data_IF_765925332136
#
_entry.id   IF_765925332136
#
_cell.length_a   1.000
_cell.length_b   1.000
_cell.length_c   1.000
_cell.angle_alpha   90.00
_cell.angle_beta   90.00
_cell.angle_gamma   90.00
#
_symmetry.space_group_name_H-M   'P 1'
#
loop_
_entity.id
_entity.type
_entity.pdbx_description
1 polymer ?
#
# COMPACT_ATOMS: atom_id res chain seq x y z
N UNK A 1 -2.11 -10.65 16.29
CA UNK A 1 -1.92 -9.48 15.11
C UNK A 1 -1.18 -8.71 16.11
N UNK A 2 -0.32 -7.75 15.46
CA UNK A 2 0.00 -6.43 16.01
C UNK A 2 -1.23 -5.17 15.85
N UNK A 3 -1.00 -4.31 16.91
CA UNK A 3 -2.10 -3.37 17.14
C UNK A 3 -2.09 -2.90 16.05
N UNK A 4 -2.78 -2.03 15.38
CA UNK A 4 -3.22 -1.29 13.86
C UNK A 4 -3.39 -0.02 14.92
N UNK A 5 -2.38 1.27 15.09
CA UNK A 5 -3.13 2.27 15.54
C UNK A 5 -4.23 3.31 14.53
N UNK A 6 -5.11 3.84 15.04
CA UNK A 6 -5.52 4.83 14.17
C UNK A 6 -4.49 6.05 13.83
N UNK A 7 -4.57 6.41 12.55
CA UNK A 7 -3.54 7.78 12.31
C UNK A 7 -4.03 9.02 11.56
N UNK A 8 -4.31 10.03 11.73
CA UNK A 8 -4.78 11.19 11.32
C UNK A 8 -4.40 12.09 10.83
N UNK A 9 -4.53 12.36 9.38
CA UNK A 9 -4.58 12.83 8.34
C UNK A 9 -4.89 14.55 8.67
N UNK A 10 -5.03 15.36 7.46
CA UNK A 10 -6.18 16.56 7.63
C UNK A 10 -7.44 16.19 7.19
N UNK A 11 -7.57 15.47 5.93
CA UNK A 11 -8.77 14.64 5.25
C UNK A 11 -9.33 13.28 5.70
N UNK A 12 -8.33 12.76 6.25
CA UNK A 12 -8.47 11.16 6.38
C UNK A 12 -8.07 10.68 7.64
N UNK A 13 -8.85 9.65 8.42
CA UNK A 13 -8.26 8.82 9.25
C UNK A 13 -8.16 6.98 8.76
N UNK A 14 -6.64 6.78 8.81
CA UNK A 14 -6.54 5.50 8.73
C UNK A 14 -6.54 4.51 9.93
N UNK A 15 -7.35 3.48 9.65
CA UNK A 15 -7.97 2.79 10.88
C UNK A 15 -7.44 1.28 10.56
N UNK A 16 -7.91 0.38 11.38
CA UNK A 16 -7.66 -1.16 11.20
C UNK A 16 -8.51 -1.41 10.33
N UNK A 17 -8.37 -2.73 8.95
CA UNK A 17 -9.15 -3.04 8.40
C UNK A 17 -10.48 -3.49 9.24
N UNK A 18 -11.81 -3.79 8.44
CA UNK A 18 -12.80 -4.41 8.97
C UNK A 18 -13.25 -5.40 7.43
N UNK A 19 -14.27 -6.50 8.26
CA UNK A 19 -14.81 -6.92 7.55
C UNK A 19 -15.51 -6.09 6.17
N UNK A 20 -16.71 -5.14 6.59
CA UNK A 20 -17.62 -4.49 5.83
C UNK A 20 -16.98 -3.53 5.22
N UNK A 21 -15.37 -3.16 4.67
CA UNK A 21 -14.85 -2.76 3.95
C UNK A 21 -14.41 -3.12 2.80
N UNK A 22 -14.52 -4.80 3.33
CA UNK A 22 -14.68 -5.46 1.66
C UNK A 22 -15.92 -5.06 0.39
N UNK A 23 -16.80 -4.53 1.09
CA UNK A 23 -17.63 -4.04 0.13
C UNK A 23 -17.14 -2.87 -0.93
N UNK A 24 -16.70 -1.94 0.13
CA UNK A 24 -16.09 -0.64 -0.71
C UNK A 24 -14.79 -0.56 -1.20
N UNK A 25 -13.94 -1.97 -0.82
CA UNK A 25 -12.87 -2.21 -2.07
C UNK A 25 -13.25 -2.73 -3.36
N UNK A 26 -14.33 -3.77 -2.87
CA UNK A 26 -14.19 -4.61 -4.25
C UNK A 26 -14.52 -4.03 -5.40
N UNK A 27 -15.58 -3.05 -5.72
CA UNK A 27 -15.10 -2.20 -7.15
C UNK A 27 -13.65 -1.71 -7.52
N UNK A 28 -12.46 -1.80 -6.85
CA UNK A 28 -11.58 -1.41 -6.96
C UNK A 28 -10.61 -2.51 -7.47
N UNK A 29 -11.36 -3.66 -6.22
CA UNK A 29 -10.20 -5.03 -6.72
C UNK A 29 -11.06 -6.14 -7.80
N UNK A 30 -12.03 -6.13 -8.14
CA UNK A 30 -12.96 -6.37 -9.24
C UNK A 30 -12.44 -5.96 -10.44
N UNK A 31 -11.93 -4.67 -10.59
CA UNK A 31 -11.38 -3.93 -11.84
C UNK A 31 -9.77 -4.63 -12.45
N UNK A 32 -9.69 -5.17 -13.44
CA UNK A 32 -8.82 -5.79 -14.42
C UNK A 32 -8.07 -4.21 -14.12
N UNK A 33 -8.00 -3.21 -14.88
CA UNK A 33 -7.30 -1.88 -14.97
C UNK A 33 -6.64 -1.58 -13.74
N UNK A 34 -7.35 -1.49 -12.51
CA UNK A 34 -6.72 -1.57 -11.23
C UNK A 34 -5.84 -2.44 -10.82
N UNK A 35 -6.68 -3.94 -10.81
CA UNK A 35 -5.61 -4.80 -10.36
C UNK A 35 -3.99 -4.97 -11.68
N UNK A 36 -3.85 -4.31 -12.73
CA UNK A 36 -3.30 -4.64 -13.29
C UNK A 36 -1.61 -4.58 -12.45
N UNK A 37 -1.49 -3.86 -11.90
CA UNK A 37 -0.16 -3.74 -11.11
C UNK A 37 -0.04 -4.68 -9.87
N UNK A 38 -1.17 -5.34 -9.50
CA UNK A 38 -0.85 -6.04 -8.45
C UNK A 38 -0.54 -7.61 -8.64
N UNK A 39 -0.08 -8.19 -7.24
CA UNK A 39 0.44 -9.78 -7.81
C UNK A 39 -0.88 -10.66 -8.22
N UNK A 40 -1.59 -10.97 -8.33
CA UNK A 40 -2.93 -11.67 -8.90
C UNK A 40 -4.04 -10.84 -9.68
N UNK A 41 -4.69 -11.35 -10.38
CA UNK A 41 -5.35 -10.78 -11.18
C UNK A 41 -6.78 -10.27 -10.45
N UNK A 42 -7.83 -9.49 -11.12
CA UNK A 42 -9.05 -8.94 -10.41
C UNK A 42 -10.02 -9.75 -10.01
N UNK A 43 -10.02 -9.75 -8.72
CA UNK A 43 -11.13 -10.63 -7.59
C UNK A 43 -12.36 -10.68 -8.61
N UNK A 44 -12.89 -12.13 -8.46
CA UNK A 44 -14.36 -12.58 -9.04
C UNK A 44 -15.47 -11.80 -8.29
N UNK A 45 -15.38 -11.92 -6.99
CA UNK A 45 -16.57 -11.55 -5.84
C UNK A 45 -15.81 -11.04 -4.45
N UNK A 46 -16.59 -10.72 -3.68
CA UNK A 46 -16.43 -10.35 -2.19
C UNK A 46 -16.00 -11.52 -1.65
N UNK A 47 -16.40 -12.33 -1.94
CA UNK A 47 -16.06 -13.38 -0.90
C UNK A 47 -14.35 -14.03 -0.71
N UNK A 48 -13.99 -14.12 -2.53
CA UNK A 48 -12.65 -14.15 -2.41
C UNK A 48 -11.89 -13.08 -1.97
N UNK A 49 -12.17 -11.80 -1.94
CA UNK A 49 -11.88 -10.74 -1.81
C UNK A 49 -11.33 -10.38 -0.65
N UNK A 50 -12.53 -10.91 0.14
CA UNK A 50 -12.77 -10.93 1.86
C UNK A 50 -11.21 -11.70 2.33
N UNK A 51 -11.87 -13.07 1.72
CA UNK A 51 -10.93 -14.39 2.45
C UNK A 51 -9.35 -14.03 2.19
N UNK A 52 -8.98 -13.29 0.90
CA UNK A 52 -7.70 -13.00 0.70
C UNK A 52 -7.05 -11.72 1.93
N UNK A 53 -8.26 -11.05 2.02
CA UNK A 53 -8.07 -9.51 3.10
C UNK A 53 -7.48 -10.09 4.48
N UNK A 54 -8.29 -11.17 4.77
CA UNK A 54 -7.92 -11.86 6.08
C UNK A 54 -7.69 -13.04 5.96
N UNK A 55 -6.78 -12.80 4.98
CA UNK A 55 -5.70 -14.54 5.35
C UNK A 55 -5.36 -14.89 6.72
N UNK A 56 -5.47 -15.80 7.32
CA UNK A 56 -4.84 -15.98 9.09
C UNK A 56 -3.24 -15.99 8.47
N UNK A 57 -2.42 -16.20 7.76
CA UNK A 57 -0.95 -16.35 7.83
C UNK A 57 -0.58 -15.06 7.33
N UNK A 58 -1.01 -14.44 6.82
CA UNK A 58 -0.02 -12.73 6.58
C UNK A 58 -0.14 -11.99 7.96
N UNK A 59 1.46 -11.83 7.44
CA UNK A 59 1.90 -11.25 8.51
C UNK A 59 2.15 -9.65 9.25
N UNK A 60 1.77 -8.95 7.76
CA UNK A 60 1.12 -7.76 7.75
C UNK A 60 0.14 -6.89 8.47
N UNK A 61 0.21 -5.32 8.29
CA UNK A 61 -0.67 -4.23 8.97
C UNK A 61 -1.36 -3.80 7.64
N UNK A 62 -3.02 -4.11 8.19
CA UNK A 62 -3.45 -2.73 6.93
C UNK A 62 -4.22 -2.02 7.47
N UNK A 63 -4.08 -0.25 7.08
CA UNK A 63 -5.08 0.09 7.10
C UNK A 63 -5.89 0.80 6.16
N UNK A 64 -6.99 1.11 6.57
CA UNK A 64 -8.16 1.86 5.64
C UNK A 64 -8.53 3.19 5.99
N UNK A 65 -7.91 4.13 4.93
CA UNK A 65 -8.15 5.26 4.94
C UNK A 65 -9.52 5.65 4.91
N UNK A 66 -10.04 6.77 5.95
CA UNK A 66 -11.66 6.93 5.34
C UNK A 66 -11.64 8.22 6.15
N UNK A 67 -12.90 8.97 4.74
CA UNK A 67 -12.60 10.36 5.07
C UNK A 67 -13.94 10.64 5.91
N UNK A 68 -14.08 11.88 6.42
CA UNK A 68 -15.45 12.25 7.33
C UNK A 68 -16.43 12.12 7.89
N UNK A 69 -16.88 11.29 6.04
CA UNK A 69 -18.16 10.73 6.09
C UNK A 69 -18.24 9.59 5.96
N UNK A 70 -17.00 8.91 6.52
CA UNK A 70 -17.08 7.15 6.73
C UNK A 70 -17.08 6.26 5.61
N UNK A 71 -16.60 7.25 4.41
CA UNK A 71 -16.34 6.65 3.08
C UNK A 71 -14.78 6.19 2.77
N UNK A 72 -14.37 5.25 2.34
CA UNK A 72 -13.59 4.00 2.21
C UNK A 72 -13.12 5.17 1.16
N UNK A 73 -11.08 5.15 1.47
CA UNK A 73 -10.62 5.72 0.06
C UNK A 73 -9.19 4.94 -0.27
N UNK A 74 -9.13 3.90 0.67
CA UNK A 74 -8.24 2.81 0.05
C UNK A 74 -7.39 2.08 1.55
N UNK A 75 -6.86 1.24 0.39
CA UNK A 75 -5.95 0.31 1.53
C UNK A 75 -4.59 0.83 1.55
N UNK A 76 -4.02 0.47 2.65
CA UNK A 76 -2.07 1.01 2.81
C UNK A 76 -2.10 -0.16 3.65
N UNK A 77 -0.88 -0.42 3.54
CA UNK A 77 -0.12 -1.65 4.51
C UNK A 77 1.59 -1.33 4.55
N UNK A 78 2.00 -2.25 5.79
CA UNK A 78 3.15 -2.65 6.09
C UNK A 78 3.14 -3.97 5.95
N UNK A 79 4.07 -4.34 5.76
CA UNK A 79 4.93 -5.90 5.67
C UNK A 79 5.89 -5.98 6.32
N UNK A 80 6.60 -6.88 7.23
CA UNK A 80 7.44 -7.11 7.79
C UNK A 80 8.89 -7.31 7.02
N UNK A 81 10.31 -7.01 6.96
CA UNK A 81 11.15 -6.53 5.59
C UNK A 81 11.67 -7.93 6.46
N UNK A 82 12.51 -8.22 5.37
CA UNK A 82 13.32 -9.59 6.37
C UNK A 82 14.01 -9.24 7.30
N UNK A 83 14.62 -7.77 7.58
CA UNK A 83 15.35 -7.76 8.90
C UNK A 83 15.00 -6.83 9.68
N UNK A 84 15.10 -7.04 10.47
CA UNK A 84 14.79 -6.23 11.73
C UNK A 84 15.27 -4.60 11.99
N UNK A 85 13.66 -3.93 11.68
CA UNK A 85 13.26 -2.31 11.91
C UNK A 85 13.06 -2.10 10.66
N UNK A 86 13.09 -3.15 9.16
CA UNK A 86 12.57 -2.81 7.82
C UNK A 86 11.35 -3.34 7.68
N UNK A 87 10.31 -2.40 6.99
CA UNK A 87 8.89 -2.66 6.25
C UNK A 87 9.20 -2.30 4.96
N UNK A 88 8.22 -3.28 4.17
CA UNK A 88 7.58 -3.06 2.90
C UNK A 88 6.52 -2.17 3.22
N UNK A 89 6.57 -1.00 2.21
CA UNK A 89 5.03 -0.79 2.27
C UNK A 89 4.25 -0.54 1.28
N UNK A 90 2.77 -0.90 0.73
CA UNK A 90 2.42 -1.11 -0.24
C UNK A 90 0.54 -0.08 -0.14
N UNK A 91 0.23 0.32 -1.52
CA UNK A 91 -1.13 0.60 -1.45
C UNK A 91 -1.92 0.91 -2.71
N UNK A 92 -3.50 0.56 -1.92
CA UNK A 92 -4.46 0.79 -3.44
C UNK A 92 -5.44 1.92 -2.85
N UNK A 93 -5.39 2.65 -3.79
CA UNK A 93 -6.45 4.01 -3.80
C UNK A 93 -7.69 3.03 -4.50
N UNK A 94 -8.74 3.46 -3.77
CA UNK A 94 -10.18 3.42 -4.38
C UNK A 94 -10.70 3.99 -5.87
N UNK A 95 -10.87 3.43 -6.68
CA UNK A 95 -10.76 3.79 -8.46
C UNK A 95 -11.33 5.07 -8.10
N UNK A 96 -12.79 5.76 -7.65
CA UNK A 96 -13.41 6.61 -7.53
C UNK A 96 -13.02 7.56 -6.97
N UNK A 97 -11.74 7.06 -5.86
CA UNK A 97 -11.09 8.16 -5.48
C UNK A 97 -9.57 8.73 -5.44
N UNK A 98 -9.33 8.30 -6.69
CA UNK A 98 -7.84 8.45 -7.56
C UNK A 98 -7.90 9.96 -8.34
N UNK A 99 -6.54 10.55 -8.42
CA UNK A 99 -6.27 11.48 -8.44
C UNK A 99 -6.81 12.83 -7.30
N UNK A 100 -7.34 12.38 -5.79
CA UNK A 100 -7.39 13.77 -5.45
C UNK A 100 -6.20 13.64 -4.27
N UNK A 101 -5.11 13.25 -3.99
CA UNK A 101 -4.43 13.13 -3.25
C UNK A 101 -4.22 12.14 -2.23
N UNK A 102 -5.24 11.00 -2.23
CA UNK A 102 -5.13 10.03 -1.22
C UNK A 102 -3.75 9.57 -1.01
N UNK A 103 -3.52 8.74 -1.98
CA UNK A 103 -2.12 8.13 -1.63
C UNK A 103 -1.26 8.66 -0.94
N UNK A 104 -0.82 10.07 -1.55
CA UNK A 104 0.48 10.79 -1.39
C UNK A 104 0.44 10.99 0.18
N UNK A 105 -1.12 11.76 0.69
CA UNK A 105 -1.88 11.79 1.70
C UNK A 105 -1.44 10.82 2.81
N UNK A 106 -2.27 9.75 2.49
CA UNK A 106 -1.89 8.34 3.59
C UNK A 106 -1.06 8.20 3.45
N UNK A 107 -0.45 7.69 2.53
CA UNK A 107 1.17 7.23 2.25
C UNK A 107 1.87 7.79 3.23
N UNK A 108 2.55 9.49 3.31
CA UNK A 108 2.95 10.08 4.14
C UNK A 108 2.57 10.21 5.56
N UNK A 109 2.02 9.93 6.22
CA UNK A 109 1.29 9.85 7.59
C UNK A 109 1.89 8.46 7.74
N UNK A 110 1.66 7.27 6.79
CA UNK A 110 2.09 5.64 7.08
C UNK A 110 3.49 6.01 7.54
N UNK A 111 4.26 6.47 6.73
CA UNK A 111 5.75 6.51 6.75
C UNK A 111 6.23 7.29 7.88
N UNK A 112 5.42 8.30 7.97
CA UNK A 112 6.27 8.88 9.34
C UNK A 112 5.50 8.25 10.80
N UNK A 113 4.94 7.77 11.09
CA UNK A 113 3.98 6.45 11.71
C UNK A 113 5.37 5.46 12.14
N UNK A 114 5.70 5.08 10.95
CA UNK A 114 6.42 3.44 10.81
C UNK A 114 7.90 3.90 11.19
N UNK A 115 8.55 5.09 10.71
CA UNK A 115 9.57 5.94 11.00
C UNK A 115 9.86 6.50 12.56
N UNK A 116 9.34 7.61 12.86
CA UNK A 116 8.92 8.29 13.93
C UNK A 116 8.07 7.58 15.23
N UNK A 117 7.51 6.78 14.71
CA UNK A 117 6.07 6.07 15.84
C UNK A 117 6.99 4.92 16.39
N UNK A 118 7.39 3.84 15.30
CA UNK A 118 7.89 2.43 15.81
C UNK A 118 8.83 2.49 15.61
N UNK A 119 10.30 4.09 15.05
CA UNK A 119 11.46 3.59 15.29
C UNK A 119 12.03 2.68 14.19
N UNK A 120 11.31 2.76 13.45
CA UNK A 120 12.13 1.44 11.83
C UNK A 120 12.88 2.26 11.02
N UNK A 121 14.03 1.60 10.83
CA UNK A 121 15.47 2.51 10.28
C UNK A 121 14.93 2.86 8.89
N UNK A 122 14.32 1.73 8.09
CA UNK A 122 14.17 1.37 6.22
C UNK A 122 12.70 1.21 5.91
N UNK A 123 12.25 1.94 5.10
CA UNK A 123 10.98 1.28 4.76
C UNK A 123 11.63 1.45 2.93
N UNK A 124 10.84 0.07 2.52
CA UNK A 124 11.14 -0.60 1.29
C UNK A 124 9.74 -0.31 0.29
N UNK A 125 9.68 -0.34 -0.54
CA UNK A 125 8.73 -0.46 -1.76
C UNK A 125 8.93 -1.21 -3.09
N UNK A 126 8.63 -2.00 -3.33
CA UNK A 126 8.23 -3.09 -4.58
C UNK A 126 7.44 -2.58 -5.61
N UNK A 127 7.68 -1.87 -6.98
CA UNK A 127 7.10 -1.84 -8.16
C UNK A 127 7.46 -2.39 -9.20
N UNK A 128 6.32 -2.44 -10.09
CA UNK A 128 6.35 -2.63 -11.24
C UNK A 128 7.06 -1.25 -12.03
N UNK A 129 7.55 -1.59 -13.26
CA UNK A 129 8.39 0.01 -13.52
C UNK A 129 7.45 0.55 -14.52
N UNK A 130 6.68 0.01 -15.34
CA UNK A 130 5.59 0.46 -15.77
C UNK A 130 4.37 0.79 -14.63
N UNK A 131 4.35 0.77 -14.15
CA UNK A 131 3.79 1.46 -13.23
C UNK A 131 3.60 3.21 -12.33
N UNK A 132 3.67 4.22 -13.40
CA UNK A 132 4.33 5.29 -13.19
C UNK A 132 3.77 6.24 -12.48
N UNK A 133 2.39 5.88 -11.98
CA UNK A 133 1.99 6.57 -10.94
C UNK A 133 2.69 6.44 -9.28
N UNK A 134 2.65 4.99 -9.35
CA UNK A 134 2.94 4.35 -8.07
C UNK A 134 4.90 4.84 -8.20
N UNK A 135 5.51 5.02 -9.12
CA UNK A 135 7.01 5.24 -9.47
C UNK A 135 6.72 6.87 -8.89
N UNK A 136 6.28 7.63 -9.48
CA UNK A 136 6.32 9.34 -9.11
C UNK A 136 5.86 9.38 -7.94
N UNK A 137 4.84 8.46 -7.17
CA UNK A 137 4.08 9.06 -5.74
C UNK A 137 5.63 8.43 -4.98
N UNK A 138 6.01 7.60 -4.91
CA UNK A 138 7.29 6.73 -4.51
C UNK A 138 8.24 8.59 -3.87
N UNK A 139 9.03 8.75 -5.63
CA UNK A 139 9.69 9.70 -5.67
C UNK A 139 9.69 11.07 -5.05
N UNK A 140 8.40 11.19 -5.20
CA UNK A 140 7.47 12.28 -4.19
C UNK A 140 7.52 12.46 -2.84
N UNK A 141 7.60 11.02 -2.32
CA UNK A 141 7.18 10.59 -0.96
C UNK A 141 8.68 10.92 -0.33
N UNK A 142 9.83 11.22 -1.54
CA UNK A 142 11.69 11.41 -0.95
C UNK A 142 11.74 9.78 -0.83
N UNK A 143 11.46 8.57 -1.64
CA UNK A 143 11.50 7.37 -2.20
C UNK A 143 13.13 7.43 -2.98
N UNK A 144 14.29 6.91 -2.56
CA UNK A 144 15.10 6.88 -3.56
C UNK A 144 15.49 5.18 -4.39
N UNK A 145 15.27 5.22 -5.56
CA UNK A 145 15.41 3.76 -6.45
C UNK A 145 16.59 3.32 -6.06
N UNK A 146 17.14 1.83 -5.56
CA UNK A 146 18.17 1.34 -5.04
C UNK A 146 18.14 0.33 -5.98
N UNK A 147 17.08 -0.39 -6.76
CA UNK A 147 17.60 -1.63 -7.49
C UNK A 147 16.60 -1.68 -8.74
N UNK A 148 16.87 -2.09 -9.56
CA UNK A 148 16.17 -2.50 -10.84
C UNK A 148 16.34 -4.00 -10.95
N UNK A 149 15.48 -5.21 -11.37
CA UNK A 149 15.38 -6.06 -11.12
C UNK A 149 14.60 -6.84 -12.23
N UNK A 150 15.48 -7.24 -13.32
CA UNK A 150 14.96 -7.41 -15.22
C UNK A 150 14.06 -8.40 -14.87
N UNK A 151 13.21 -8.68 -15.81
CA UNK A 151 12.16 -9.90 -15.72
C UNK A 151 11.87 -11.02 -14.41
N UNK A 152 12.11 -10.06 -13.12
CA UNK A 152 12.25 -10.98 -11.76
C UNK A 152 10.85 -11.20 -11.29
N UNK A 153 10.04 -10.94 -11.85
CA UNK A 153 8.49 -11.66 -11.52
C UNK A 153 7.69 -11.80 -12.43
N UNK A 154 6.68 -13.09 -12.51
CA UNK A 154 5.98 -13.43 -13.10
C UNK A 154 4.65 -12.93 -12.72
N UNK A 155 3.90 -12.48 -12.93
CA UNK A 155 2.20 -11.65 -12.78
C UNK A 155 1.51 -12.03 -13.43
N UNK A 156 -0.05 -11.77 -13.16
CA UNK A 156 -1.28 -12.29 -14.47
C UNK A 156 -1.11 -11.48 -15.85
N UNK A 157 -0.25 -10.07 -16.01
CA UNK A 157 0.60 -9.64 -17.02
C UNK A 157 1.77 -9.81 -18.15
N UNK A 158 2.11 -11.43 -17.33
CA UNK A 158 3.25 -11.84 -18.38
C UNK A 158 4.68 -11.50 -16.93
N UNK A 159 6.04 -11.63 -17.73
CA UNK A 159 7.29 -10.99 -16.93
C UNK A 159 7.12 -9.65 -16.92
N UNK A 160 7.61 -9.37 -15.58
CA UNK A 160 8.04 -8.07 -15.36
C UNK A 160 9.33 -7.36 -14.78
N UNK A 161 9.71 -6.22 -14.96
CA UNK A 161 10.55 -5.87 -14.01
C UNK A 161 10.52 -4.88 -12.79
N UNK A 162 11.05 -5.11 -11.80
CA UNK A 162 10.90 -4.43 -10.47
C UNK A 162 11.94 -3.52 -9.95
N UNK A 163 11.47 -2.40 -10.00
CA UNK A 163 12.07 -1.56 -9.64
C UNK A 163 11.91 -1.64 -7.90
N UNK A 164 13.10 -1.62 -6.96
CA UNK A 164 12.83 -1.36 -5.47
C UNK A 164 13.50 -0.18 -5.04
N UNK A 165 12.25 0.23 -4.04
CA UNK A 165 12.82 1.74 -3.43
C UNK A 165 12.63 1.53 -2.03
N UNK A 166 13.65 2.37 -1.42
CA UNK A 166 14.06 2.90 0.07
C UNK A 166 13.86 4.26 0.41
N UNK A 167 13.11 4.55 1.83
CA UNK A 167 13.52 5.66 2.18
C UNK A 167 14.54 4.74 3.43
N UNK A 168 15.24 5.58 4.11
CA UNK A 168 15.84 5.90 5.39
C UNK A 168 15.19 7.21 6.47
N UNK A 169 15.41 6.07 7.43
CA UNK A 169 15.11 6.95 8.59
C UNK A 169 15.83 8.42 9.14
N UNK A 170 17.01 8.33 8.30
CA UNK A 170 18.11 9.67 8.20
C UNK A 170 17.81 10.65 6.78
N UNK A 171 16.82 10.37 6.01
CA UNK A 171 16.31 11.24 4.71
C UNK A 171 15.32 11.80 5.31
N UNK A 172 14.74 13.04 4.45
CA UNK A 172 13.85 14.12 4.95
C UNK A 172 12.65 13.03 4.41
N UNK A 173 11.58 13.19 5.64
CA UNK A 173 10.19 12.59 5.63
C UNK A 173 9.28 13.23 4.66
N UNK A 174 7.99 12.76 4.11
CA UNK A 174 7.38 13.30 3.31
C UNK A 174 6.28 14.06 4.09
#
# INVERSE_FOLDING_TARGET
MASVPTLTTERFALRALRREDTAALFPTFADEGQSLYLTRPAFESEEELADWLFEPDWNGRTWIAEDAEGRVAGRFVAVPGLDEGVAEVGYVVCKDRQREGVARECTAALVRHLIEGEGLRKLTAEVDVENTPSVRLLERLGFTREALFRQHEISHKGLCDVAVYGLLATDPLP
#
